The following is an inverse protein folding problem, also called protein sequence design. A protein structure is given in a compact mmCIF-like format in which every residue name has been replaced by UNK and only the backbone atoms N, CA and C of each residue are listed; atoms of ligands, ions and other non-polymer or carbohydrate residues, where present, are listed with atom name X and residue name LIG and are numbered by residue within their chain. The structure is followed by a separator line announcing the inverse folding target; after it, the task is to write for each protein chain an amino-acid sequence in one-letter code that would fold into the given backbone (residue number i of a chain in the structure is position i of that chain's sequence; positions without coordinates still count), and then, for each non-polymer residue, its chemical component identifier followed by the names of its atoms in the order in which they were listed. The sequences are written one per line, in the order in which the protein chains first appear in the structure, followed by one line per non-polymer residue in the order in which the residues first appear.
data_IF_853049936102
#
_entry.id   IF_853049936102
#
_cell.length_a   1.000
_cell.length_b   1.000
_cell.length_c   1.000
_cell.angle_alpha   90.00
_cell.angle_beta   90.00
_cell.angle_gamma   90.00
#
_symmetry.space_group_name_H-M   'P 1'
#
loop_
_entity.id
_entity.type
_entity.pdbx_description
1 polymer ?
#
# COMPACT_ATOMS: atom_id res chain seq x y z
N UNK A 1 12.57 -21.70 -65.06
CA UNK A 1 11.93 -22.13 -63.47
C UNK A 1 12.74 -21.05 -62.53
N UNK A 2 12.82 -19.65 -62.29
CA UNK A 2 13.53 -18.97 -61.49
C UNK A 2 13.15 -19.08 -60.02
N UNK A 3 13.40 -19.75 -59.09
CA UNK A 3 13.34 -18.92 -57.81
C UNK A 3 13.69 -17.80 -57.26
N UNK A 4 12.64 -16.74 -56.98
CA UNK A 4 13.32 -16.07 -56.41
C UNK A 4 13.42 -15.52 -54.48
N UNK A 5 14.38 -15.37 -54.37
CA UNK A 5 14.81 -15.82 -52.79
C UNK A 5 13.29 -14.73 -52.07
N UNK A 6 13.18 -14.94 -50.69
CA UNK A 6 12.55 -14.65 -49.81
C UNK A 6 13.18 -13.37 -49.50
N UNK A 7 12.18 -12.11 -49.50
CA UNK A 7 12.70 -10.61 -49.30
C UNK A 7 12.30 -10.53 -47.33
N UNK A 8 13.25 -9.80 -46.70
CA UNK A 8 13.35 -9.72 -45.49
C UNK A 8 12.26 -9.37 -45.08
N UNK A 9 11.61 -10.29 -43.89
CA UNK A 9 10.27 -10.04 -42.57
C UNK A 9 10.46 -8.52 -42.38
N UNK A 10 9.58 -7.52 -42.88
CA UNK A 10 9.17 -6.59 -41.49
C UNK A 10 9.48 -6.29 -40.41
N UNK A 11 10.24 -5.54 -39.52
CA UNK A 11 10.00 -5.80 -38.28
C UNK A 11 8.07 -5.93 -37.84
N UNK A 12 7.16 -6.71 -37.03
CA UNK A 12 6.40 -6.65 -36.83
C UNK A 12 6.20 -4.96 -35.41
N UNK A 13 5.43 -4.06 -36.96
CA UNK A 13 5.09 -2.68 -35.76
C UNK A 13 4.16 -3.44 -34.48
N UNK A 14 4.03 -3.30 -33.27
CA UNK A 14 3.35 -2.96 -32.52
C UNK A 14 1.97 -2.58 -32.60
N UNK A 15 1.26 -3.25 -32.83
CA UNK A 15 -0.38 -2.81 -32.87
C UNK A 15 -0.45 -1.50 -31.60
N UNK A 16 -0.97 -0.42 -32.32
CA UNK A 16 -1.68 0.83 -32.18
C UNK A 16 -2.37 0.76 -31.08
N UNK A 17 -1.79 1.00 -29.51
CA UNK A 17 -2.23 0.41 -28.32
C UNK A 17 -3.92 1.62 -28.31
N UNK A 18 -5.09 1.36 -28.35
CA UNK A 18 -5.70 1.77 -27.85
C UNK A 18 -6.01 3.12 -26.66
N UNK A 19 -6.54 3.46 -26.59
CA UNK A 19 -6.97 4.70 -25.17
C UNK A 19 -6.53 3.95 -23.98
N UNK A 20 -6.88 2.71 -23.67
CA UNK A 20 -6.33 1.59 -22.37
C UNK A 20 -4.99 1.46 -21.81
N UNK A 21 -4.19 1.45 -23.12
CA UNK A 21 -2.78 1.25 -22.80
C UNK A 21 -2.00 2.93 -22.74
N UNK A 22 -0.95 3.24 -21.65
CA UNK A 22 -0.27 4.63 -21.94
C UNK A 22 1.18 4.05 -22.16
N UNK A 23 1.70 4.77 -22.98
CA UNK A 23 2.75 4.87 -23.41
C UNK A 23 3.94 4.70 -22.37
N UNK A 24 5.01 4.75 -23.01
CA UNK A 24 6.37 4.95 -22.00
C UNK A 24 6.28 6.37 -21.16
N UNK A 25 6.00 7.15 -22.10
CA UNK A 25 6.13 8.56 -22.20
C UNK A 25 5.54 9.24 -20.66
N UNK A 26 4.12 9.01 -21.25
CA UNK A 26 2.67 8.83 -20.29
C UNK A 26 2.98 8.12 -19.24
N UNK A 27 3.55 6.74 -18.86
CA UNK A 27 3.97 6.37 -18.03
C UNK A 27 4.51 6.82 -17.07
N UNK A 28 6.00 7.46 -17.50
CA UNK A 28 6.89 8.17 -17.03
C UNK A 28 6.12 9.78 -16.00
N UNK A 29 5.49 10.42 -17.31
CA UNK A 29 4.87 11.35 -16.53
C UNK A 29 3.82 11.23 -15.30
N UNK A 30 2.95 10.22 -15.54
CA UNK A 30 2.53 9.48 -13.91
C UNK A 30 3.18 9.61 -13.16
N UNK A 31 3.89 8.87 -13.66
CA UNK A 31 5.24 8.20 -12.21
C UNK A 31 5.89 9.46 -11.65
N UNK A 32 6.44 10.62 -12.24
CA UNK A 32 6.95 11.44 -11.61
C UNK A 32 6.20 12.58 -11.03
N UNK A 33 5.10 12.45 -11.41
CA UNK A 33 3.26 13.05 -10.76
C UNK A 33 3.66 12.29 -9.35
N UNK A 34 3.34 11.26 -9.62
CA UNK A 34 3.43 10.61 -8.39
C UNK A 34 4.62 10.96 -6.99
N UNK A 35 5.93 10.82 -7.44
CA UNK A 35 6.91 11.19 -7.01
C UNK A 35 6.82 12.50 -6.57
N UNK A 36 6.24 13.61 -7.38
CA UNK A 36 6.42 14.82 -6.63
C UNK A 36 5.05 15.07 -5.24
N UNK A 37 4.19 14.48 -5.42
CA UNK A 37 2.91 14.42 -4.60
C UNK A 37 3.19 13.19 -3.05
N UNK A 38 4.23 12.38 -4.03
CA UNK A 38 4.40 11.63 -2.53
C UNK A 38 5.62 12.20 -1.73
N UNK A 39 6.23 13.19 -2.54
CA UNK A 39 7.33 13.84 -1.31
C UNK A 39 7.01 14.82 -0.51
N UNK A 40 6.11 15.64 -1.45
CA UNK A 40 4.95 16.73 -0.70
C UNK A 40 4.39 15.82 0.96
N UNK A 41 3.77 14.92 0.44
CA UNK A 41 3.07 13.80 1.63
C UNK A 41 3.68 14.11 2.62
N UNK A 42 5.20 13.25 2.44
CA UNK A 42 5.80 12.42 3.36
C UNK A 42 6.82 13.98 3.89
N UNK A 43 7.04 14.95 3.31
CA UNK A 43 7.44 16.58 4.26
C UNK A 43 6.47 16.91 5.07
N UNK A 44 5.04 16.94 4.67
CA UNK A 44 4.07 17.28 5.36
C UNK A 44 4.09 16.02 6.39
N UNK A 45 3.55 15.15 6.14
CA UNK A 45 3.96 13.98 7.67
C UNK A 45 5.23 14.43 8.61
N UNK A 46 6.21 14.52 7.80
CA UNK A 46 7.40 15.43 9.04
C UNK A 46 7.00 15.94 9.69
N UNK A 47 6.72 17.83 9.15
CA UNK A 47 6.00 18.69 10.02
C UNK A 47 4.79 18.20 11.04
N UNK A 48 4.14 17.47 10.82
CA UNK A 48 2.89 17.27 11.50
C UNK A 48 3.44 16.51 13.00
N UNK A 49 4.55 15.14 12.54
CA UNK A 49 5.32 14.97 13.77
C UNK A 49 5.89 15.70 14.54
N UNK A 50 6.57 16.49 13.93
CA UNK A 50 7.82 17.62 14.68
C UNK A 50 6.95 18.47 15.21
N UNK A 51 5.48 19.07 15.22
CA UNK A 51 4.72 19.49 15.30
C UNK A 51 4.20 19.04 16.75
N UNK A 52 4.08 17.52 16.67
CA UNK A 52 3.18 16.48 17.95
C UNK A 52 4.27 16.66 19.32
N UNK A 53 5.65 16.40 18.49
CA UNK A 53 6.97 16.37 19.21
C UNK A 53 7.09 17.38 20.31
N UNK A 54 6.98 18.45 19.63
CA UNK A 54 7.23 19.67 20.07
C UNK A 54 6.09 20.40 21.45
N UNK A 55 4.92 19.57 20.88
CA UNK A 55 3.55 20.03 22.22
C UNK A 55 3.92 19.02 23.23
N UNK A 56 4.43 17.49 23.16
CA UNK A 56 4.51 16.55 23.89
C UNK A 56 5.91 17.11 24.85
N UNK A 57 7.14 17.78 24.16
CA UNK A 57 7.78 18.55 25.05
C UNK A 57 7.56 19.49 25.60
N UNK A 58 6.68 20.02 25.32
CA UNK A 58 6.26 21.49 26.01
C UNK A 58 5.40 20.79 26.95
N UNK A 59 4.46 19.53 27.10
CA UNK A 59 3.46 19.26 27.98
C UNK A 59 4.60 18.84 29.33
N UNK A 60 5.35 18.26 28.90
CA UNK A 60 6.18 17.16 29.74
C UNK A 60 7.40 18.46 30.74
N UNK A 61 7.48 19.15 29.74
CA UNK A 61 8.30 20.56 30.84
C UNK A 61 7.54 21.08 31.51
N UNK A 62 5.89 21.32 31.11
CA UNK A 62 4.96 21.78 32.54
C UNK A 62 4.79 20.87 33.62
N UNK A 63 4.46 19.65 32.60
CA UNK A 63 4.27 18.67 34.07
C UNK A 63 5.42 18.60 34.99
N UNK A 64 7.15 18.90 34.64
CA UNK A 64 7.97 18.92 35.25
C UNK A 64 8.03 20.28 36.65
N UNK A 65 7.82 20.88 35.93
CA UNK A 65 7.64 22.42 36.61
C UNK A 65 6.55 22.29 37.70
N UNK A 66 5.43 21.62 37.61
CA UNK A 66 4.18 21.62 38.30
C UNK A 66 4.17 20.35 39.46
N UNK A 67 5.34 19.41 39.33
CA UNK A 67 5.71 18.46 40.65
C UNK A 67 5.48 19.34 42.02
N UNK A 68 5.09 20.39 42.13
CA UNK A 68 4.62 21.30 43.25
C UNK A 68 3.38 22.37 43.25
N UNK A 69 3.02 21.78 42.29
CA UNK A 69 1.40 22.77 42.43
C UNK A 69 0.13 22.30 43.14
N UNK A 70 -0.10 23.33 43.46
CA UNK A 70 -1.76 22.63 44.21
C UNK A 70 -2.39 22.50 43.20
N UNK A 71 -3.38 21.52 43.39
CA UNK A 71 -4.75 21.30 42.70
C UNK A 71 -5.51 21.91 41.64
N UNK A 72 -5.22 23.61 41.91
CA UNK A 72 -6.33 24.28 40.98
C UNK A 72 -5.55 24.55 39.63
N UNK A 73 -3.68 24.25 39.68
CA UNK A 73 -3.36 24.60 38.70
C UNK A 73 -3.12 23.39 37.46
N UNK A 74 -3.70 22.37 37.79
CA UNK A 74 -4.58 21.25 36.44
C UNK A 74 -5.71 21.67 36.09
N UNK A 75 -6.77 22.47 36.81
CA UNK A 75 -7.84 23.18 35.91
C UNK A 75 -7.30 24.61 35.14
N UNK A 76 -5.94 25.12 35.36
CA UNK A 76 -5.69 26.80 34.15
C UNK A 76 -5.89 26.33 32.72
N UNK A 77 -7.25 27.44 32.51
CA UNK A 77 -7.74 27.28 31.04
C UNK A 77 -6.62 26.59 29.87
N UNK A 78 -4.94 27.71 29.77
CA UNK A 78 -4.31 27.46 29.25
C UNK A 78 -3.56 25.83 29.29
N UNK A 79 -3.23 25.25 30.78
CA UNK A 79 -3.06 23.89 30.55
C UNK A 79 -4.07 23.10 29.91
N UNK A 80 -5.53 23.25 30.08
CA UNK A 80 -6.17 22.14 29.59
C UNK A 80 -6.11 22.71 27.79
N UNK A 81 -6.10 23.66 27.11
CA UNK A 81 -5.98 24.04 25.51
C UNK A 81 -4.66 23.41 25.61
N UNK A 82 -3.22 23.48 26.11
CA UNK A 82 -2.30 22.54 25.62
C UNK A 82 -2.55 21.21 25.22
N UNK A 83 -3.61 20.54 26.07
CA UNK A 83 -3.75 19.19 26.10
C UNK A 83 -4.59 18.77 25.15
N UNK A 84 -5.47 19.85 24.61
CA UNK A 84 -6.46 20.14 23.53
C UNK A 84 -5.80 20.22 21.89
N UNK A 85 -4.47 20.83 22.34
CA UNK A 85 -3.74 20.92 21.02
C UNK A 85 -2.77 19.95 20.76
N UNK A 86 -2.52 19.31 22.27
CA UNK A 86 -1.37 17.97 21.53
C UNK A 86 -1.85 16.90 21.13
N UNK A 87 -3.62 16.76 21.72
CA UNK A 87 -4.49 15.68 20.96
C UNK A 87 -4.59 16.04 19.62
N UNK A 88 -5.38 17.22 19.33
CA UNK A 88 -5.32 17.31 18.04
C UNK A 88 -3.77 17.44 16.61
N UNK A 89 -2.63 17.35 17.74
CA UNK A 89 -1.78 17.58 16.80
C UNK A 89 -1.45 15.74 16.02
N UNK A 90 -1.93 15.27 17.59
CA UNK A 90 -1.42 13.42 17.39
C UNK A 90 -2.51 13.15 16.72
N UNK A 91 -3.47 13.48 16.60
CA UNK A 91 -4.54 12.72 15.37
C UNK A 91 -4.38 13.26 14.18
N UNK A 92 -4.41 14.81 13.99
CA UNK A 92 -3.66 14.68 12.50
C UNK A 92 -2.30 14.44 12.06
N UNK A 93 -1.03 14.07 13.02
CA UNK A 93 -0.01 13.53 12.59
C UNK A 93 -0.39 11.96 12.04
N UNK A 94 -1.13 10.96 12.95
CA UNK A 94 -1.37 9.93 12.50
C UNK A 94 -2.79 9.76 11.35
N UNK A 95 -3.48 11.20 11.20
CA UNK A 95 -4.48 10.74 9.74
C UNK A 95 -3.20 11.42 8.55
N UNK A 96 -2.70 12.11 8.49
CA UNK A 96 -1.37 12.16 7.61
C UNK A 96 -0.27 10.89 7.43
N UNK A 97 -0.08 10.36 8.24
CA UNK A 97 0.98 9.21 8.35
C UNK A 97 -0.03 7.80 7.12
N UNK A 98 -1.32 7.93 7.54
CA UNK A 98 -1.82 6.63 7.16
C UNK A 98 -2.70 6.91 5.57
N UNK A 99 -2.68 8.36 5.85
CA UNK A 99 -2.99 8.71 4.42
C UNK A 99 -1.59 8.76 3.11
N UNK A 100 -0.34 9.08 3.99
CA UNK A 100 0.96 9.11 3.03
C UNK A 100 1.34 7.90 2.91
N UNK A 101 1.19 6.63 3.73
CA UNK A 101 1.07 5.32 3.44
C UNK A 101 0.55 4.63 2.57
N UNK A 102 -0.97 5.28 2.41
CA UNK A 102 -1.56 4.49 1.42
C UNK A 102 -1.23 4.91 0.32
N UNK A 103 -0.75 6.42 -0.08
CA UNK A 103 -0.31 6.82 -1.13
C UNK A 103 0.73 6.54 -1.65
N UNK A 104 2.04 6.29 -0.97
CA UNK A 104 3.37 5.53 -1.23
C UNK A 104 2.98 3.85 -1.97
N UNK A 105 1.83 3.46 -0.84
CA UNK A 105 1.81 1.60 -1.31
C UNK A 105 1.20 2.09 -2.78
N UNK A 106 0.50 2.57 -3.06
CA UNK A 106 -0.11 2.96 -4.46
C UNK A 106 1.18 3.43 -5.53
N UNK A 107 1.99 3.83 -5.20
CA UNK A 107 3.12 4.61 -5.88
C UNK A 107 3.85 3.35 -5.85
N UNK A 108 4.24 2.79 -5.40
CA UNK A 108 5.23 1.48 -5.43
C UNK A 108 4.22 0.72 -6.09
N UNK A 109 3.26 0.04 -6.09
CA UNK A 109 2.62 -0.77 -6.60
C UNK A 109 2.40 -0.15 -8.26
N UNK A 110 2.40 0.29 -8.27
CA UNK A 110 2.53 1.46 -9.85
C UNK A 110 3.55 1.74 -10.73
N UNK A 111 4.63 1.60 -9.91
CA UNK A 111 5.95 1.73 -10.70
C UNK A 111 6.36 0.18 -10.24
N UNK A 112 6.05 -0.84 -9.81
CA UNK A 112 5.90 -2.13 -10.48
C UNK A 112 5.59 -2.67 -11.42
N UNK A 113 4.18 -2.31 -11.50
CA UNK A 113 3.36 -2.76 -13.12
C UNK A 113 4.00 -1.94 -13.58
N UNK A 114 4.63 -0.07 -14.33
CA UNK A 114 5.37 -0.22 -15.14
C UNK A 114 6.43 -0.87 -15.54
N UNK A 115 7.32 -1.19 -14.10
CA UNK A 115 8.30 -2.28 -14.38
C UNK A 115 8.01 -3.42 -14.92
N UNK A 116 7.54 -4.35 -14.19
CA UNK A 116 7.02 -5.29 -15.39
C UNK A 116 6.61 -5.26 -16.76
N UNK A 117 5.68 -4.77 -17.17
CA UNK A 117 4.87 -3.91 -18.33
C UNK A 117 6.45 -3.67 -19.14
N UNK A 118 7.59 -2.82 -18.38
CA UNK A 118 8.66 -2.65 -19.26
C UNK A 118 9.68 -3.73 -19.26
N UNK A 119 9.50 -4.71 -18.50
CA UNK A 119 10.49 -5.81 -18.63
C UNK A 119 10.41 -6.84 -19.51
N UNK A 120 8.72 -6.84 -20.22
CA UNK A 120 8.03 -7.65 -21.09
C UNK A 120 8.12 -6.91 -22.02
N UNK A 121 8.57 -5.64 -22.50
CA UNK A 121 7.97 -5.17 -24.00
C UNK A 121 6.39 -4.55 -24.29
N UNK A 122 5.74 -4.76 -23.08
CA UNK A 122 4.07 -4.63 -22.67
C UNK A 122 4.38 -2.99 -22.37
N UNK A 123 2.85 -2.41 -22.52
CA UNK A 123 2.40 -1.13 -22.14
C UNK A 123 1.62 -1.04 -21.07
N UNK A 124 2.26 -0.73 -19.58
CA UNK A 124 1.09 -0.82 -18.74
C UNK A 124 -0.73 -0.62 -18.89
N UNK A 125 -1.08 -1.15 -18.52
CA UNK A 125 -2.81 -0.76 -18.62
C UNK A 125 -3.23 0.20 -17.87
N UNK A 126 -3.82 1.47 -18.34
CA UNK A 126 -4.22 2.78 -17.39
C UNK A 126 -5.37 1.92 -15.78
N UNK A 127 -6.35 1.36 -16.31
CA UNK A 127 -6.97 0.73 -14.91
C UNK A 127 -6.11 -0.04 -13.77
N UNK A 128 -5.39 -0.24 -14.06
CA UNK A 128 -4.29 -0.94 -13.12
C UNK A 128 -3.55 -0.27 -12.73
N UNK A 129 -2.89 0.75 -12.95
CA UNK A 129 -2.39 2.19 -12.56
C UNK A 129 -3.34 2.40 -11.94
N UNK A 130 -4.29 2.89 -11.76
CA UNK A 130 -5.34 3.31 -10.87
C UNK A 130 -5.68 2.37 -9.78
N UNK A 131 -6.34 1.00 -9.85
CA UNK A 131 -6.78 0.41 -9.43
C UNK A 131 -6.60 0.47 -7.96
N UNK A 132 -5.74 0.45 -7.66
CA UNK A 132 -5.32 1.00 -5.90
C UNK A 132 -5.36 2.15 -5.70
N UNK A 133 -5.70 3.21 -6.39
CA UNK A 133 -5.11 4.55 -6.01
C UNK A 133 -6.69 5.10 -4.69
N UNK A 134 -5.61 5.92 -3.84
CA UNK A 134 -6.74 5.85 -2.18
C UNK A 134 -7.67 6.15 -2.48
N UNK A 135 -7.95 7.39 -3.44
CA UNK A 135 -9.31 8.20 -3.81
C UNK A 135 -10.06 8.27 -4.99
N UNK A 136 -9.51 7.30 -5.79
CA UNK A 136 -9.93 7.14 -7.82
C UNK A 136 -11.40 6.68 -7.13
N UNK A 137 -12.57 7.25 -8.31
CA UNK A 137 -13.51 6.73 -8.56
C UNK A 137 -13.45 5.73 -10.00
N UNK A 138 -13.73 4.29 -9.77
CA UNK A 138 -13.67 3.92 -11.27
C UNK A 138 -15.17 3.49 -11.54
N UNK A 139 -15.70 3.50 -12.77
CA UNK A 139 -16.74 3.26 -13.47
C UNK A 139 -16.90 1.87 -13.53
N UNK A 140 -17.59 1.08 -13.91
CA UNK A 140 -18.47 -0.59 -13.62
C UNK A 140 -17.77 -1.19 -14.52
N UNK A 141 -17.56 -0.86 -15.57
CA UNK A 141 -16.46 -1.16 -16.94
C UNK A 141 -14.81 -1.31 -16.61
N UNK A 142 -14.66 -0.45 -15.89
CA UNK A 142 -12.98 -0.48 -15.23
C UNK A 142 -12.77 -1.15 -14.33
N UNK A 143 -13.86 -1.12 -12.88
CA UNK A 143 -13.86 -2.42 -11.63
C UNK A 143 -13.98 -3.75 -12.76
N UNK A 144 -14.55 -3.82 -13.38
CA UNK A 144 -14.66 -5.48 -14.34
C UNK A 144 -13.43 -5.53 -14.96
N UNK A 145 -12.62 -4.88 -15.31
CA UNK A 145 -11.50 -5.28 -16.22
C UNK A 145 -10.27 -5.45 -14.87
N UNK A 146 -10.43 -5.21 -13.55
CA UNK A 146 -9.47 -5.78 -12.69
C UNK A 146 -9.54 -6.65 -12.80
N UNK A 147 -8.23 -7.54 -12.14
CA UNK A 147 -8.22 -8.86 -11.79
C UNK A 147 -9.15 -9.40 -10.98
N UNK A 148 -10.43 -10.43 -11.19
CA UNK A 148 -11.41 -11.03 -10.25
C UNK A 148 -10.77 -11.35 -8.54
N UNK A 149 -11.53 -11.22 -8.17
CA UNK A 149 -11.51 -11.81 -6.26
C UNK A 149 -11.06 -13.49 -6.75
N UNK A 150 -10.16 -14.00 -5.90
CA UNK A 150 -9.85 -15.45 -6.33
C UNK A 150 -10.93 -16.18 -5.10
N UNK A 151 -10.65 -17.44 -5.88
CA UNK A 151 -11.88 -18.74 -5.69
C UNK A 151 -11.76 -18.84 -3.97
N UNK A 152 -10.52 -18.75 -3.74
CA UNK A 152 -9.96 -19.07 -2.25
C UNK A 152 -10.32 -18.08 -0.88
N UNK A 153 -10.68 -16.75 -1.73
CA UNK A 153 -11.15 -15.65 -1.10
C UNK A 153 -12.82 -15.79 -0.93
N UNK A 154 -13.26 -15.81 -2.01
CA UNK A 154 -14.82 -16.16 -2.11
C UNK A 154 -15.53 -17.44 -1.51
N UNK A 155 -14.91 -18.66 -1.87
CA UNK A 155 -15.66 -20.10 -0.84
C UNK A 155 -15.52 -19.27 0.65
N UNK A 156 -14.32 -18.94 1.28
CA UNK A 156 -15.04 -18.61 2.41
C UNK A 156 -16.13 -17.68 2.94
N UNK A 157 -15.98 -15.96 2.40
CA UNK A 157 -17.24 -15.44 2.63
C UNK A 157 -18.52 -16.27 2.46
N UNK A 158 -18.92 -16.67 0.98
CA UNK A 158 -19.95 -17.57 0.68
C UNK A 158 -20.48 -18.40 1.26
N UNK A 159 -19.50 -19.26 2.17
CA UNK A 159 -19.59 -20.69 3.24
C UNK A 159 -19.83 -19.52 4.45
N UNK A 160 -19.29 -18.76 4.65
CA UNK A 160 -19.69 -18.08 5.89
C UNK A 160 -20.92 -17.66 5.87
N UNK A 161 -21.55 -16.61 4.80
CA UNK A 161 -22.68 -15.86 4.95
C UNK A 161 -23.85 -17.16 4.22
N UNK A 162 -23.62 -18.19 4.12
CA UNK A 162 -24.54 -19.57 3.89
C UNK A 162 -25.11 -20.25 5.18
N UNK A 163 -23.69 -20.20 6.23
CA UNK A 163 -23.75 -20.44 7.67
C UNK A 163 -24.32 -19.73 8.60
N UNK A 164 -24.33 -18.78 8.48
CA UNK A 164 -24.71 -17.31 9.38
C UNK A 164 -26.35 -17.51 9.35
N UNK A 165 -26.09 -17.77 11.18
CA UNK A 165 -27.32 -17.93 11.81
C UNK A 165 -28.32 -16.66 11.78
N UNK A 166 -29.22 -17.00 11.67
CA UNK A 166 -30.17 -15.96 11.41
C UNK A 166 -30.84 -15.77 13.03
N UNK A 167 -29.74 -16.08 13.90
CA UNK A 167 -30.42 -15.07 15.19
C UNK A 167 -30.44 -13.49 15.27
N UNK A 168 -30.42 -12.92 16.71
CA UNK A 168 -30.63 -11.63 16.78
C UNK A 168 -29.18 -11.22 16.96
N UNK A 169 -28.73 -10.20 16.28
CA UNK A 169 -27.76 -9.94 16.10
C UNK A 169 -26.44 -10.50 15.27
N UNK A 170 -26.95 -11.64 14.53
CA UNK A 170 -25.85 -12.58 13.67
C UNK A 170 -25.77 -11.77 12.29
N UNK A 171 -26.82 -11.03 12.06
CA UNK A 171 -26.76 -9.83 11.14
C UNK A 171 -26.56 -8.78 11.24
N UNK A 172 -26.25 -7.61 9.97
CA UNK A 172 -25.54 -6.72 10.27
C UNK A 172 -26.88 -5.57 9.43
N UNK A 173 -26.94 -4.42 9.68
CA UNK A 173 -27.49 -3.31 8.87
C UNK A 173 -28.34 -3.87 7.77
N UNK A 174 -27.07 -4.27 6.71
CA UNK A 174 -27.71 -4.98 5.21
C UNK A 174 -28.06 -6.19 5.15
N UNK A 175 -28.72 -7.02 6.12
CA UNK A 175 -28.88 -8.39 6.42
C UNK A 175 -27.96 -9.34 6.11
N UNK A 176 -26.94 -9.24 5.74
CA UNK A 176 -25.74 -9.72 6.01
C UNK A 176 -25.18 -10.43 6.59
N UNK A 177 -24.85 -11.78 7.53
CA UNK A 177 -24.52 -12.30 8.46
C UNK A 177 -22.63 -11.41 9.07
N UNK A 178 -22.85 -11.34 10.09
CA UNK A 178 -21.38 -10.40 10.11
C UNK A 178 -20.28 -10.79 10.29
N UNK A 179 -20.34 -12.09 10.44
CA UNK A 179 -19.17 -12.64 10.03
C UNK A 179 -18.65 -13.05 8.32
N UNK A 180 -20.02 -13.18 7.48
CA UNK A 180 -19.55 -13.17 6.45
C UNK A 180 -19.31 -11.73 5.90
N UNK A 181 -19.44 -10.59 6.57
CA UNK A 181 -19.45 -9.41 6.08
C UNK A 181 -17.65 -8.50 6.78
N UNK A 182 -17.49 -9.40 7.99
CA UNK A 182 -16.29 -9.72 8.02
C UNK A 182 -14.97 -10.14 7.15
N UNK A 183 -15.17 -11.42 6.16
CA UNK A 183 -14.18 -11.87 5.86
C UNK A 183 -14.43 -11.57 4.73
N UNK A 184 -15.52 -10.86 4.17
CA UNK A 184 -15.32 -10.08 2.86
C UNK A 184 -14.62 -8.85 2.86
N UNK A 185 -14.88 -8.14 4.01
CA UNK A 185 -14.21 -7.00 4.55
C UNK A 185 -12.80 -7.19 4.42
N UNK A 186 -12.17 -8.57 4.81
CA UNK A 186 -10.60 -8.93 5.08
C UNK A 186 -10.42 -9.24 3.40
N UNK A 187 -10.84 -9.82 2.88
CA UNK A 187 -10.04 -10.27 1.50
C UNK A 187 -10.83 -9.45 0.08
N UNK A 188 -11.36 -8.19 0.43
CA UNK A 188 -11.90 -7.62 -0.81
C UNK A 188 -12.76 -8.19 -1.61
N UNK A 189 -13.55 -8.79 -1.66
CA UNK A 189 -15.03 -8.85 -1.89
C UNK A 189 -16.07 -8.04 -1.21
N UNK A 190 -17.48 -7.70 -1.88
CA UNK A 190 -18.68 -7.21 -1.09
C UNK A 190 -19.84 -8.69 -0.86
N UNK A 191 -19.91 -8.46 0.37
CA UNK A 191 -21.11 -9.38 0.43
C UNK A 191 -22.28 -8.42 0.30
N UNK A 192 -23.46 -8.47 -0.26
CA UNK A 192 -25.04 -8.39 -0.66
C UNK A 192 -26.05 -8.99 -0.46
N UNK A 193 -26.93 -8.15 -0.35
CA UNK A 193 -28.31 -9.44 -0.24
C UNK A 193 -28.30 -9.47 -1.25
N UNK A 194 -29.04 -10.45 -1.63
CA UNK A 194 -29.45 -11.29 -2.97
C UNK A 194 -31.06 -11.56 -3.12
N UNK A 195 -31.54 -12.31 -3.94
CA UNK A 195 -33.07 -12.31 -3.80
C UNK A 195 -33.12 -13.39 -2.85
N UNK A 196 -34.65 -13.24 -1.99
CA UNK A 196 -34.71 -14.37 -0.66
C UNK A 196 -33.97 -15.42 -0.12
N UNK A 197 -33.25 -14.38 0.99
CA UNK A 197 -32.28 -14.67 1.83
C UNK A 197 -31.21 -15.33 1.75
N UNK A 198 -30.54 -15.07 -0.08
CA UNK A 198 -29.23 -15.47 -0.63
C UNK A 198 -28.23 -14.22 -0.28
N UNK A 199 -27.02 -14.53 -0.23
CA UNK A 199 -26.09 -13.40 -0.18
C UNK A 199 -25.02 -13.53 -1.07
N UNK A 200 -25.12 -12.90 -2.38
CA UNK A 200 -23.75 -12.36 -3.02
C UNK A 200 -22.84 -11.76 -2.97
N UNK A 201 -21.97 -12.94 -3.18
CA UNK A 201 -20.23 -12.52 -3.12
C UNK A 201 -19.80 -11.69 -4.44
N UNK A 202 -20.23 -10.14 -4.21
CA UNK A 202 -19.53 -9.84 -5.32
C UNK A 202 -17.98 -9.13 -5.64
N UNK A 203 -16.92 -8.91 -6.65
CA UNK A 203 -15.88 -7.62 -6.10
C UNK A 203 -16.88 -6.26 -5.73
N UNK A 204 -16.15 -6.02 -4.37
CA UNK A 204 -16.05 -4.60 -3.61
C UNK A 204 -15.55 -3.52 -4.69
N UNK A 205 -16.05 -2.12 -4.96
CA UNK A 205 -16.09 -1.04 -5.80
C UNK A 205 -15.06 -0.23 -5.21
N UNK A 206 -15.06 -0.05 -3.20
CA UNK A 206 -14.42 0.64 -2.87
C UNK A 206 -13.08 0.63 -2.72
N UNK A 207 -12.73 2.02 -2.94
CA UNK A 207 -10.75 2.17 -2.96
C UNK A 207 -9.97 1.55 -2.09
N UNK A 208 -10.10 1.33 -0.55
CA UNK A 208 -9.92 -0.09 -0.16
C UNK A 208 -10.38 -1.84 -0.08
N UNK A 209 -11.56 -1.75 -1.29
CA UNK A 209 -11.66 -3.14 -1.35
C UNK A 209 -10.85 -3.68 -2.84
N UNK A 210 -10.53 -2.42 -3.42
CA UNK A 210 -9.80 -2.82 -4.67
C UNK A 210 -8.15 -3.25 -4.09
N UNK A 211 -7.77 -2.49 -3.59
CA UNK A 211 -6.39 -2.42 -2.61
C UNK A 211 -6.37 -4.38 -2.02
N UNK A 212 -7.16 -4.38 -0.98
CA UNK A 212 -7.10 -5.82 -0.54
C UNK A 212 -7.15 -6.84 -1.63
N UNK A 213 -7.97 -6.44 -2.54
CA UNK A 213 -8.39 -7.56 -4.16
C UNK A 213 -6.76 -7.37 -4.57
N UNK A 214 -5.83 -6.43 -4.59
CA UNK A 214 -4.68 -6.26 -5.91
C UNK A 214 -3.61 -7.00 -4.79
N UNK A 215 -3.14 -6.06 -3.32
CA UNK A 215 -2.29 -6.58 -2.58
C UNK A 215 -2.65 -7.76 -1.43
N UNK A 216 -3.70 -8.24 -0.83
CA UNK A 216 -3.92 -9.05 -0.24
C UNK A 216 -3.75 -8.76 1.04
N UNK A 217 -3.13 -9.95 1.85
CA UNK A 217 -2.57 -9.82 3.33
C UNK A 217 -1.97 -8.80 4.01
N UNK A 218 -0.65 -8.55 2.62
CA UNK A 218 0.45 -7.75 3.30
C UNK A 218 -0.07 -6.51 3.57
N UNK A 219 -1.28 -5.49 2.39
CA UNK A 219 -1.95 -4.99 2.66
C UNK A 219 -2.72 -3.94 4.33
N UNK A 220 -3.25 -5.33 4.59
CA UNK A 220 -4.04 -5.53 5.86
C UNK A 220 -3.26 -5.25 7.19
N UNK A 221 -2.13 -6.17 7.02
CA UNK A 221 -1.08 -6.56 8.17
C UNK A 221 -0.11 -4.96 7.98
N UNK A 222 0.46 -5.12 6.74
CA UNK A 222 1.76 -3.94 6.91
C UNK A 222 1.46 -3.01 6.62
N UNK A 223 0.22 -2.57 5.67
CA UNK A 223 -0.40 -1.84 4.53
C UNK A 223 0.57 -1.22 3.82
N UNK A 224 1.39 -2.69 2.73
CA UNK A 224 2.41 -2.81 1.66
C UNK A 224 1.56 -3.58 0.32
N UNK A 225 1.88 -2.32 -0.33
CA UNK A 225 1.44 -3.40 -1.83
C UNK A 225 1.96 -4.58 -1.76
N UNK A 226 1.36 -5.63 -2.24
CA UNK A 226 2.13 -6.63 -3.33
C UNK A 226 3.47 -6.10 -3.89
N UNK A 227 4.56 -6.47 -3.39
CA UNK A 227 6.25 -5.88 -4.29
C UNK A 227 6.50 -7.34 -4.94
N UNK A 228 7.61 -7.42 -5.79
CA UNK A 228 8.14 -8.33 -5.96
C UNK A 228 9.16 -9.51 -5.32
N UNK A 229 9.15 -10.76 -4.86
CA UNK A 229 10.16 -11.41 -3.91
C UNK A 229 11.53 -11.31 -4.38
N UNK A 230 12.70 -11.54 -4.02
CA UNK A 230 13.78 -11.33 -4.21
C UNK A 230 14.33 -12.60 -5.71
N UNK A 231 13.32 -13.04 -5.71
CA UNK A 231 13.53 -13.65 -6.92
C UNK A 231 13.01 -13.61 -8.38
N UNK A 232 11.62 -12.33 -8.25
CA UNK A 232 11.15 -11.63 -8.97
C UNK A 232 11.82 -10.65 -9.65
N UNK A 233 12.52 -10.11 -8.47
CA UNK A 233 13.46 -9.07 -9.02
C UNK A 233 15.21 -9.26 -9.32
N UNK A 234 15.26 -10.82 -8.91
CA UNK A 234 16.63 -10.66 -9.60
C UNK A 234 16.27 -11.09 -11.19
N UNK A 235 15.16 -11.81 -11.23
CA UNK A 235 14.72 -11.80 -13.30
C UNK A 235 14.12 -10.66 -13.76
N UNK A 236 13.89 -9.11 -12.75
CA UNK A 236 13.60 -8.30 -13.28
C UNK A 236 14.50 -7.65 -13.80
N UNK A 237 16.06 -7.43 -12.83
CA UNK A 237 16.12 -6.80 -13.24
C UNK A 237 17.85 -7.44 -14.46
N UNK A 238 17.50 -9.02 -14.57
CA UNK A 238 18.13 -9.43 -15.39
C UNK A 238 18.80 -8.90 -16.99
N UNK A 239 19.67 -8.60 -17.17
CA UNK A 239 20.28 -8.02 -18.36
C UNK A 239 20.40 -5.95 -18.26
N UNK A 240 20.19 -5.82 -16.99
CA UNK A 240 20.19 -4.41 -17.38
C UNK A 240 21.64 -4.11 -16.24
N UNK A 241 21.98 -3.04 -17.23
CA UNK A 241 23.19 -2.25 -16.57
C UNK A 241 23.42 -2.52 -15.48
N UNK A 242 24.98 -2.83 -14.57
CA UNK A 242 25.27 -3.30 -13.30
C UNK A 242 24.84 -2.14 -12.42
N UNK A 243 25.42 -0.59 -12.70
CA UNK A 243 24.78 -0.06 -12.07
C UNK A 243 23.33 0.41 -11.48
N UNK A 244 22.31 -0.14 -12.70
CA UNK A 244 20.62 -0.02 -12.36
C UNK A 244 20.45 -1.20 -11.59
N UNK A 245 21.20 -2.05 -12.06
CA UNK A 245 20.79 -3.55 -11.08
C UNK A 245 21.09 -3.85 -9.59
N UNK A 246 22.15 -2.77 -9.34
CA UNK A 246 22.68 -2.57 -7.68
C UNK A 246 21.96 -1.61 -7.54
N UNK A 247 21.35 -0.67 -7.74
CA UNK A 247 20.39 0.08 -7.32
C UNK A 247 19.31 -0.06 -6.51
N UNK A 248 18.28 -1.45 -7.78
CA UNK A 248 17.37 -2.15 -7.52
C UNK A 248 17.34 -2.91 -6.90
N UNK A 249 18.57 -3.93 -6.93
CA UNK A 249 18.60 -4.61 -5.72
C UNK A 249 18.37 -4.25 -4.22
N UNK A 250 19.74 -2.93 -4.14
CA UNK A 250 19.60 -2.23 -2.37
C UNK A 250 17.86 -2.10 -2.17
N UNK A 251 17.23 -1.01 -3.23
CA UNK A 251 16.31 -0.83 -2.79
C UNK A 251 15.30 -1.63 -2.07
N UNK A 252 15.06 -2.62 -3.16
CA UNK A 252 14.34 -3.98 -2.87
C UNK A 252 14.41 -4.91 -1.53
N UNK A 253 15.73 -4.46 -0.90
CA UNK A 253 16.04 -5.15 -0.13
C UNK A 253 16.11 -4.19 1.30
N UNK A 254 15.76 -2.84 0.95
CA UNK A 254 15.92 -2.02 2.42
C UNK A 254 13.94 -1.79 2.53
N UNK A 255 13.54 -2.86 1.86
CA UNK A 255 12.17 -2.69 2.36
C UNK A 255 11.55 -4.11 2.62
N UNK A 256 12.27 -5.12 2.09
CA UNK A 256 12.44 -6.42 2.43
C UNK A 256 12.64 -6.43 4.16
N UNK A 257 13.82 -5.53 4.33
CA UNK A 257 14.31 -5.19 5.64
C UNK A 257 13.04 -5.11 6.75
N UNK A 258 12.88 -3.85 6.39
CA UNK A 258 11.74 -3.58 7.12
C UNK A 258 10.59 -3.69 7.21
N UNK A 259 9.88 -4.84 6.19
CA UNK A 259 8.72 -5.42 6.65
C UNK A 259 8.94 -6.47 7.45
N UNK A 260 10.89 -7.06 7.17
CA UNK A 260 10.85 -8.03 8.29
C UNK A 260 10.65 -7.71 9.37
N UNK A 261 11.02 -6.31 9.75
CA UNK A 261 11.53 -6.00 11.00
C UNK A 261 9.85 -5.79 11.55
N UNK A 262 8.65 -5.90 10.80
CA UNK A 262 7.49 -5.03 11.11
C UNK A 262 6.81 -6.24 11.21
N UNK A 263 7.42 -7.77 10.67
CA UNK A 263 6.71 -8.97 11.39
C UNK A 263 6.92 -9.44 12.41
N UNK A 264 8.58 -8.84 12.65
CA UNK A 264 8.82 -9.57 13.89
C UNK A 264 8.56 -8.78 15.05
N UNK A 265 8.15 -7.30 14.87
CA UNK A 265 7.20 -6.74 16.13
C UNK A 265 6.40 -6.96 16.41
N UNK A 266 5.14 -7.96 15.29
CA UNK A 266 4.28 -8.39 15.81
C UNK A 266 3.76 -9.90 15.96
N UNK A 267 5.01 -10.42 16.01
CA UNK A 267 5.16 -11.69 16.49
C UNK A 267 5.72 -11.41 18.16
N UNK A 268 6.56 -10.32 18.09
CA UNK A 268 7.03 -10.53 19.94
C UNK A 268 5.87 -9.54 20.78
N UNK A 269 5.22 -8.52 19.74
CA UNK A 269 3.51 -8.49 20.17
C UNK A 269 2.91 -9.23 20.67
N UNK A 270 2.54 -10.64 19.78
CA UNK A 270 1.43 -11.60 20.12
C UNK A 270 2.07 -12.10 21.45
N UNK A 271 3.18 -12.40 21.94
CA UNK A 271 4.12 -13.60 22.88
C UNK A 271 3.40 -12.88 23.86
N UNK A 272 2.48 -13.71 24.98
CA UNK A 272 1.86 -13.53 26.10
C UNK A 272 3.03 -13.42 27.67
N UNK A 273 2.92 -12.52 28.31
CA UNK A 273 4.28 -12.56 29.16
C UNK A 273 4.77 -11.40 29.81
N UNK A 274 5.84 -10.78 30.64
CA UNK A 274 6.54 -9.82 30.97
C UNK A 274 7.86 -10.34 29.70
N UNK A 275 8.10 -9.53 28.77
CA UNK A 275 9.42 -9.28 28.15
C UNK A 275 10.42 -9.33 29.07
N UNK A 276 11.43 -10.04 28.40
CA UNK A 276 12.72 -10.03 28.88
C UNK A 276 13.63 -8.42 28.42
N UNK A 277 14.83 -8.01 29.23
CA UNK A 277 15.42 -7.34 28.44
C UNK A 277 16.06 -7.02 27.33
N UNK A 278 16.64 -8.35 26.65
CA UNK A 278 16.57 -8.47 25.35
C UNK A 278 16.12 -8.40 24.38
N UNK A 279 14.36 -8.70 24.17
CA UNK A 279 13.12 -8.32 23.64
C UNK A 279 12.61 -7.40 23.85
N UNK A 280 13.13 -6.68 24.74
CA UNK A 280 13.00 -4.75 25.05
C UNK A 280 13.22 -4.00 23.80
N UNK A 281 15.20 -4.45 23.98
CA UNK A 281 16.03 -4.09 23.02
C UNK A 281 15.83 -4.45 21.59
N UNK A 282 15.43 -5.89 21.84
CA UNK A 282 15.15 -6.26 20.23
C UNK A 282 14.08 -5.12 19.51
N UNK A 283 12.51 -4.86 20.42
CA UNK A 283 11.59 -4.11 19.62
C UNK A 283 11.73 -2.93 19.50
N UNK A 284 12.69 -2.14 20.24
CA UNK A 284 13.45 -1.02 20.17
C UNK A 284 14.24 -0.59 18.78
N UNK A 285 14.55 -1.33 18.36
CA UNK A 285 15.48 -1.46 17.20
C UNK A 285 14.52 -2.12 16.05
N UNK A 286 13.94 -3.04 16.39
CA UNK A 286 13.38 -2.93 14.86
C UNK A 286 12.20 -2.13 14.74
N UNK A 287 11.18 -1.41 15.96
CA UNK A 287 10.31 -0.63 15.49
C UNK A 287 10.55 0.66 15.04
N UNK A 288 11.61 1.07 14.98
CA UNK A 288 12.36 2.12 14.11
C UNK A 288 12.64 2.08 12.79
N UNK A 289 12.93 0.53 12.36
CA UNK A 289 12.98 0.15 11.37
C UNK A 289 11.88 -0.35 10.39
N UNK A 290 11.18 -0.43 11.20
CA UNK A 290 8.95 -0.79 10.93
C UNK A 290 8.41 0.34 10.75
N UNK A 291 9.19 1.74 11.17
CA UNK A 291 8.81 3.31 11.32
C UNK A 291 8.79 4.02 10.08
N UNK A 292 10.39 3.12 9.54
CA UNK A 292 10.56 3.58 8.05
C UNK A 292 9.81 3.18 6.92
N UNK A 293 9.13 2.19 6.87
CA UNK A 293 8.63 1.27 6.16
C UNK A 293 8.15 2.20 4.79
N UNK A 294 7.40 3.36 5.14
CA UNK A 294 7.05 4.39 4.15
C UNK A 294 8.21 4.58 3.44
N UNK A 295 8.95 5.59 4.17
CA UNK A 295 10.04 6.17 3.99
C UNK A 295 10.90 5.28 2.50
N UNK A 296 11.19 3.84 3.08
CA UNK A 296 12.07 2.74 2.07
C UNK A 296 10.60 2.63 1.06
N UNK A 297 9.79 2.25 1.30
CA UNK A 297 8.83 2.25 -0.04
C UNK A 297 8.90 3.03 -1.26
N UNK A 298 8.88 4.61 -0.29
CA UNK A 298 8.83 5.70 -1.38
C UNK A 298 10.17 5.94 -2.39
N UNK A 299 11.80 5.35 -1.32
CA UNK A 299 12.69 5.34 -2.24
C UNK A 299 12.83 4.14 -3.17
N UNK A 300 11.93 3.21 -2.74
CA UNK A 300 11.69 2.24 -4.00
C UNK A 300 11.51 2.77 -4.84
N UNK A 301 10.02 3.24 -4.87
CA UNK A 301 9.06 3.65 -6.26
C UNK A 301 10.00 4.88 -6.62
N UNK A 302 10.70 5.15 -5.98
CA UNK A 302 11.53 6.63 -7.16
C UNK A 302 13.31 5.89 -7.58
N UNK A 303 13.10 5.05 -7.44
CA UNK A 303 14.76 4.08 -7.25
C UNK A 303 13.72 3.36 -8.59
N UNK A 304 13.08 2.44 -8.47
CA UNK A 304 12.49 1.88 -9.67
C UNK A 304 12.13 2.52 -11.08
N UNK A 305 11.42 4.00 -10.81
CA UNK A 305 11.09 4.74 -11.75
C UNK A 305 12.63 5.48 -12.19
N UNK A 306 13.47 6.09 -11.51
CA UNK A 306 14.47 6.28 -11.86
C UNK A 306 15.55 4.86 -13.11
N UNK A 307 15.22 4.26 -12.68
CA UNK A 307 15.61 3.19 -13.98
C UNK A 307 14.95 2.51 -15.21
N UNK A 308 13.44 3.28 -15.06
CA UNK A 308 12.76 2.60 -16.51
C UNK A 308 13.08 2.85 -17.84
N UNK A 309 13.83 4.24 -17.91
CA UNK A 309 14.31 4.44 -18.87
C UNK A 309 15.56 3.32 -19.61
N UNK A 310 15.98 3.08 -18.77
CA UNK A 310 17.29 2.22 -18.88
C UNK A 310 16.79 0.69 -18.92
N UNK A 311 15.51 0.19 -18.25
CA UNK A 311 14.76 -0.92 -18.24
C UNK A 311 14.31 -1.34 -19.87
N UNK A 312 13.67 -0.17 -20.56
CA UNK A 312 12.86 -0.09 -21.81
C UNK A 312 14.16 -0.50 -22.67
N UNK A 313 15.05 0.44 -22.76
CA UNK A 313 16.33 0.07 -23.10
C UNK A 313 17.07 -0.84 -23.77
N UNK A 314 17.11 -1.99 -23.11
CA UNK A 314 17.79 -3.09 -22.52
C UNK A 314 16.42 -4.29 -23.35
N UNK A 315 15.15 -3.96 -23.11
CA UNK A 315 14.12 -4.39 -23.29
C UNK A 315 12.78 -4.46 -24.27
N UNK A 316 12.86 -3.36 -24.65
CA UNK A 316 12.14 -2.41 -25.98
C UNK A 316 12.68 -2.68 -27.22
N UNK A 317 13.15 -3.70 -27.86
CA UNK A 317 13.78 -3.85 -29.26
C UNK A 317 12.72 -4.64 -30.04
#
# INVERSE_FOLDING_TARGET
MDATPPGPRRPHRAPDAGPEHLSGAETDQVLAAMAEAGGALLAGCQERRRRADALDERREALIGATSDLALGALYDPATVRLGLDQRLAHRAAREHEAATCEYVAWWADATVTAWRAARSGERPRRVRLIGAAPECLLVDEELASLPAVGAAARHPVGLSARLGTAGPGGRGPDGVPVAAARLAARHGPAARPGAVTEVKVVDGGWPEDRRRRLWGDAWLTHRVPLLPDAGEVARLTEGLPETARERLLTVAHDVAEALAAACRVDELEETSGPWDPEQIAEHEALDRLADELTARLAAYALGVTACLPAVRAAHGA
#
